data_IF_067353348839
#
_entry.id   IF_067353348839
#
_cell.length_a   1.000
_cell.length_b   1.000
_cell.length_c   1.000
_cell.angle_alpha   90.00
_cell.angle_beta   90.00
_cell.angle_gamma   90.00
#
_symmetry.space_group_name_H-M   'P 1'
#
loop_
_entity.id
_entity.type
_entity.pdbx_description
1 polymer ?
#
# COMPACT_ATOMS: atom_id res chain seq x y z
N UNK A 1 35.34 10.19 -13.65
CA UNK A 1 34.15 9.49 -13.48
C UNK A 1 33.85 8.50 -12.64
N UNK A 2 33.73 8.46 -11.51
CA UNK A 2 32.87 7.30 -11.01
C UNK A 2 31.89 6.76 -10.75
N UNK A 3 31.35 5.83 -11.61
CA UNK A 3 30.21 5.59 -11.31
C UNK A 3 29.80 4.45 -9.82
N UNK A 4 29.40 4.67 -9.09
CA UNK A 4 28.88 4.20 -7.78
C UNK A 4 27.78 3.48 -8.22
N UNK A 5 27.98 2.02 -8.28
CA UNK A 5 26.48 1.21 -8.55
C UNK A 5 25.99 1.43 -7.02
N UNK A 6 24.54 2.02 -7.10
CA UNK A 6 24.08 1.82 -5.39
C UNK A 6 23.45 0.51 -5.42
N UNK A 7 24.18 -0.09 -4.88
CA UNK A 7 23.43 -1.55 -4.37
C UNK A 7 22.24 -0.96 -3.71
N UNK A 8 21.09 -1.53 -4.46
CA UNK A 8 20.13 -0.65 -4.17
C UNK A 8 19.39 -2.00 -3.04
N UNK A 9 19.72 -1.85 -1.88
CA UNK A 9 19.27 -3.03 -0.76
C UNK A 9 17.67 -2.58 -0.32
N UNK A 10 16.69 -3.44 -0.90
CA UNK A 10 15.21 -3.53 -0.79
C UNK A 10 14.51 -3.67 0.48
N UNK A 11 14.04 -3.17 0.89
CA UNK A 11 13.42 -2.99 2.22
C UNK A 11 12.02 -4.23 2.86
N UNK A 12 11.47 -5.21 1.45
CA UNK A 12 10.10 -5.64 1.48
C UNK A 12 10.51 -6.93 2.59
N UNK A 13 10.06 -6.58 3.78
CA UNK A 13 9.60 -7.70 4.88
C UNK A 13 8.92 -8.59 4.23
N UNK A 14 8.68 -9.81 5.52
CA UNK A 14 7.60 -10.87 5.24
C UNK A 14 5.99 -10.31 5.86
N UNK A 15 5.40 -11.02 5.03
CA UNK A 15 3.62 -10.84 5.43
C UNK A 15 3.09 -12.01 6.52
N UNK A 16 2.36 -11.17 7.01
CA UNK A 16 1.46 -12.11 8.05
C UNK A 16 0.16 -12.83 7.46
N UNK A 17 -0.07 -13.09 6.33
CA UNK A 17 -1.06 -13.42 5.89
C UNK A 17 -2.49 -14.15 6.52
N UNK A 18 -1.54 -15.35 7.31
CA UNK A 18 -2.55 -15.97 8.34
C UNK A 18 -3.21 -15.01 9.20
N UNK A 19 -2.15 -14.19 10.26
CA UNK A 19 -2.79 -13.12 11.13
C UNK A 19 -4.06 -11.47 10.22
N UNK A 20 -3.29 -11.41 9.08
CA UNK A 20 -4.30 -10.53 8.12
C UNK A 20 -5.68 -10.82 7.99
N UNK A 21 -5.64 -12.19 7.23
CA UNK A 21 -7.01 -13.03 7.48
C UNK A 21 -7.95 -12.99 8.93
N UNK A 22 -6.94 -13.38 9.83
CA UNK A 22 -7.78 -13.76 11.26
C UNK A 22 -8.38 -12.33 11.69
N UNK A 23 -7.27 -11.25 11.36
CA UNK A 23 -8.48 -9.94 11.93
C UNK A 23 -9.28 -9.39 10.76
N UNK A 24 -9.56 -9.80 9.28
CA UNK A 24 -10.46 -9.68 8.71
C UNK A 24 -11.87 -10.36 8.77
N UNK A 25 -11.49 -11.42 9.41
CA UNK A 25 -12.58 -12.13 9.72
C UNK A 25 -13.24 -11.55 11.00
N UNK A 26 -12.29 -11.11 11.90
CA UNK A 26 -13.01 -10.78 12.75
C UNK A 26 -13.66 -9.24 12.80
N UNK A 27 -13.54 -8.53 11.83
CA UNK A 27 -13.96 -7.18 11.19
C UNK A 27 -15.17 -7.14 10.95
N UNK A 28 -15.74 -6.53 11.92
CA UNK A 28 -17.36 -6.06 11.93
C UNK A 28 -17.89 -5.71 10.85
N UNK A 29 -18.87 -5.63 10.44
CA UNK A 29 -19.32 -4.85 8.90
C UNK A 29 -18.56 -4.82 7.23
N UNK A 30 -18.00 -6.04 7.51
CA UNK A 30 -17.01 -6.36 6.27
C UNK A 30 -18.20 -6.91 5.42
N UNK A 31 -19.30 -6.28 4.58
CA UNK A 31 -20.35 -7.30 3.38
C UNK A 31 -19.32 -7.73 2.52
N UNK A 32 -19.22 -9.02 2.18
CA UNK A 32 -18.62 -9.28 0.79
C UNK A 32 -19.44 -9.13 -0.34
N UNK A 33 -18.84 -8.66 -1.03
CA UNK A 33 -19.91 -7.74 -2.17
C UNK A 33 -18.61 -7.33 -3.34
N UNK A 34 -19.24 -7.22 -4.51
CA UNK A 34 -18.34 -6.56 -6.12
C UNK A 34 -17.16 -5.61 -5.62
N UNK A 35 -17.54 -4.40 -5.09
CA UNK A 35 -16.45 -3.58 -4.98
C UNK A 35 -15.76 -3.60 -3.61
N UNK A 36 -16.04 -4.68 -2.27
CA UNK A 36 -15.38 -4.87 -1.83
C UNK A 36 -13.98 -6.06 -2.31
N UNK A 37 -14.59 -6.88 -2.86
CA UNK A 37 -13.85 -7.98 -3.55
C UNK A 37 -12.79 -7.14 -4.83
N UNK A 38 -13.37 -6.02 -5.32
CA UNK A 38 -12.05 -5.55 -6.17
C UNK A 38 -11.66 -4.80 -5.35
N UNK A 39 -11.70 -4.41 -4.43
CA UNK A 39 -10.89 -3.27 -3.40
C UNK A 39 -9.59 -4.27 -2.61
N UNK A 40 -10.04 -5.42 -2.11
CA UNK A 40 -9.15 -6.08 -1.85
C UNK A 40 -8.49 -6.90 -2.76
N UNK A 41 -8.81 -6.90 -3.98
CA UNK A 41 -7.93 -7.24 -5.16
C UNK A 41 -6.77 -6.19 -5.16
N UNK A 42 -6.89 -5.34 -5.42
CA UNK A 42 -6.15 -3.82 -5.84
C UNK A 42 -5.10 -3.59 -4.41
N UNK A 43 -5.64 -4.19 -3.31
CA UNK A 43 -4.67 -3.78 -2.54
C UNK A 43 -4.16 -4.72 -2.36
N UNK A 44 -4.30 -6.60 -2.86
CA UNK A 44 -3.22 -7.33 -2.93
C UNK A 44 -1.94 -7.19 -4.36
N UNK A 45 -2.69 -6.40 -5.30
CA UNK A 45 -1.89 -6.25 -6.28
C UNK A 45 -1.05 -4.96 -5.73
N UNK A 46 -1.63 -3.74 -5.34
CA UNK A 46 -0.54 -2.86 -4.71
C UNK A 46 0.49 -3.44 -3.95
N UNK A 47 -0.06 -4.50 -2.62
CA UNK A 47 1.38 -5.09 -2.07
C UNK A 47 2.57 -6.27 -3.02
N UNK A 48 1.75 -6.69 -3.90
CA UNK A 48 2.51 -7.41 -4.88
C UNK A 48 3.84 -6.51 -5.79
N UNK A 49 3.21 -5.68 -6.01
CA UNK A 49 3.80 -4.27 -6.54
C UNK A 49 5.23 -3.81 -5.86
N UNK A 50 4.96 -3.55 -4.44
CA UNK A 50 5.93 -3.33 -3.23
C UNK A 50 6.95 -4.01 -3.35
N UNK A 51 6.27 -5.15 -3.26
CA UNK A 51 7.53 -6.47 -3.33
C UNK A 51 8.26 -6.91 -4.20
N UNK A 52 7.39 -6.64 -5.43
CA UNK A 52 8.50 -6.63 -7.09
C UNK A 52 9.52 -6.15 -6.23
N UNK A 53 9.19 -4.11 -7.07
CA UNK A 53 9.65 -3.48 -6.86
C UNK A 53 11.03 -3.33 -5.64
N UNK A 54 10.78 -3.94 -4.54
CA UNK A 54 11.81 -3.77 -3.43
C UNK A 54 12.39 -2.62 -3.51
N UNK A 55 11.85 -1.36 -3.43
CA UNK A 55 12.86 -0.26 -3.79
C UNK A 55 12.71 0.22 -2.02
N UNK A 56 14.12 1.02 -2.11
CA UNK A 56 14.37 2.09 -0.80
C UNK A 56 13.36 3.36 -0.77
N UNK A 57 12.65 3.73 0.42
CA UNK A 57 12.08 4.51 0.64
C UNK A 57 10.85 4.84 0.07
N UNK A 58 9.91 4.16 -0.28
CA UNK A 58 8.79 4.00 -1.31
C UNK A 58 7.39 3.26 -0.64
N UNK A 59 8.09 2.57 0.20
CA UNK A 59 7.12 2.25 1.00
C UNK A 59 5.45 2.72 1.11
N UNK A 60 5.54 4.04 1.18
CA UNK A 60 4.32 5.35 1.27
C UNK A 60 3.99 5.17 0.32
N UNK A 61 4.54 5.16 -0.79
CA UNK A 61 4.12 5.63 -2.22
C UNK A 61 3.59 4.52 -2.59
N UNK A 62 3.58 2.74 -2.42
CA UNK A 62 3.03 1.85 -2.98
C UNK A 62 1.78 1.69 -1.81
N UNK A 63 1.79 2.15 -0.36
CA UNK A 63 0.52 2.70 0.53
C UNK A 63 -0.36 3.14 -0.21
N UNK A 64 0.22 4.51 -0.05
CA UNK A 64 -0.74 5.36 -1.14
C UNK A 64 -1.65 4.83 -2.29
N UNK A 65 -0.99 4.22 -3.17
CA UNK A 65 -1.06 3.82 -4.69
C UNK A 65 -2.57 3.02 -4.67
N UNK A 66 -2.01 1.78 -3.70
CA UNK A 66 -2.77 1.20 -3.20
C UNK A 66 -3.77 0.97 -2.72
N UNK A 67 -4.02 2.12 -1.94
CA UNK A 67 -5.52 2.43 -1.57
C UNK A 67 -6.32 3.46 -2.50
N UNK A 68 -5.03 4.15 -3.23
CA UNK A 68 -5.89 5.14 -4.33
C UNK A 68 -6.78 4.08 -5.67
N UNK A 69 -6.32 2.89 -5.84
CA UNK A 69 -6.61 2.14 -6.89
C UNK A 69 -7.85 1.67 -6.55
N UNK A 70 -7.74 1.05 -4.76
CA UNK A 70 -8.83 -0.02 -4.31
C UNK A 70 -9.75 1.48 -4.20
N UNK A 71 -9.67 2.52 -4.33
CA UNK A 71 -10.92 3.33 -3.82
C UNK A 71 -11.49 3.71 -5.73
N UNK A 72 -10.51 4.01 -6.57
CA UNK A 72 -10.78 5.02 -7.84
C UNK A 72 -11.24 3.96 -9.14
N UNK A 73 -10.83 2.81 -8.86
CA UNK A 73 -10.97 1.69 -9.79
C UNK A 73 -12.04 0.90 -9.26
N UNK A 74 -13.02 0.88 -7.85
CA UNK A 74 -14.04 0.06 -7.49
C UNK A 74 -15.19 1.32 -7.44
N UNK A 75 -15.76 1.39 -7.99
CA UNK A 75 -16.84 2.64 -8.01
C UNK A 75 -16.20 3.84 -7.34
N UNK A 76 -15.63 4.09 -6.92
CA UNK A 76 -14.87 4.87 -5.25
C UNK A 76 -16.43 4.90 -4.26
N UNK A 77 -16.76 3.37 -4.26
CA UNK A 77 -17.85 3.40 -3.28
C UNK A 77 -17.60 3.22 -1.77
N UNK A 78 -18.42 3.30 -0.99
CA UNK A 78 -18.28 3.03 0.52
C UNK A 78 -17.75 1.99 0.96
N UNK A 79 -18.35 0.85 0.69
CA UNK A 79 -17.80 -0.26 0.52
C UNK A 79 -15.90 -0.49 0.04
N UNK A 80 -15.77 -0.06 -1.03
CA UNK A 80 -14.01 -0.15 -1.82
C UNK A 80 -13.46 0.79 -0.33
N UNK A 81 -13.72 1.76 -0.16
CA UNK A 81 -13.12 2.77 1.00
C UNK A 81 -12.73 1.83 2.21
N UNK A 82 -13.91 1.37 2.75
CA UNK A 82 -14.31 0.55 3.94
C UNK A 82 -13.06 -0.53 4.17
N UNK A 83 -13.19 -1.38 2.56
CA UNK A 83 -12.06 -2.53 2.40
C UNK A 83 -10.87 -2.15 2.29
N UNK A 84 -10.54 -1.34 2.05
CA UNK A 84 -9.34 -0.88 1.91
C UNK A 84 -8.80 -0.60 3.24
N UNK A 85 -9.92 0.55 4.14
CA UNK A 85 -9.29 1.12 5.76
C UNK A 85 -8.72 -0.29 6.08
N UNK A 86 -9.74 -1.46 6.24
CA UNK A 86 -10.07 -2.46 7.36
C UNK A 86 -8.66 -3.99 6.89
N UNK A 87 -8.02 -3.96 5.53
CA UNK A 87 -7.01 -4.56 5.05
C UNK A 87 -5.98 -3.80 5.34
N UNK A 88 -5.46 -2.45 5.53
CA UNK A 88 -4.49 -1.32 6.05
C UNK A 88 -4.78 -1.71 7.51
N UNK A 89 -5.41 -1.56 8.31
CA UNK A 89 -5.77 -1.75 9.98
C UNK A 89 -5.30 -3.23 10.10
N UNK A 90 -5.78 -4.11 9.83
CA UNK A 90 -5.12 -5.48 9.88
C UNK A 90 -3.80 -5.85 9.41
N UNK A 91 -3.27 -5.41 8.47
CA UNK A 91 -1.89 -5.64 7.69
C UNK A 91 -1.32 -4.49 9.16
N UNK A 92 -1.33 -3.67 9.58
CA UNK A 92 -0.58 -2.85 10.94
C UNK A 92 -0.73 -3.46 12.29
N UNK A 93 -1.92 -4.15 12.57
CA UNK A 93 -2.01 -4.80 13.72
C UNK A 93 -0.92 -6.37 13.67
N UNK A 94 -1.08 -7.19 12.32
CA UNK A 94 -0.20 -8.06 12.37
C UNK A 94 1.22 -7.97 11.82
N UNK A 95 1.73 -6.77 11.30
CA UNK A 95 2.92 -6.47 11.16
C UNK A 95 3.74 -5.56 12.41
N UNK A 96 2.92 -5.69 13.30
CA UNK A 96 3.55 -5.18 14.78
C UNK A 96 3.93 -3.56 14.81
N UNK A 97 3.08 -2.96 14.25
CA UNK A 97 3.55 -0.99 14.32
C UNK A 97 4.57 -0.32 14.50
N UNK A 98 5.29 -0.20 13.28
CA UNK A 98 6.56 0.44 14.23
C UNK A 98 6.87 1.92 14.46
N UNK A 99 7.76 2.20 13.95
CA UNK A 99 8.05 3.96 13.96
C UNK A 99 7.59 4.60 12.86
N UNK A 100 7.35 3.66 11.73
CA UNK A 100 6.41 4.22 10.78
C UNK A 100 5.05 3.94 10.64
N UNK A 101 4.37 3.60 11.57
CA UNK A 101 2.71 2.89 11.50
C UNK A 101 1.95 4.34 11.24
N UNK A 102 2.00 5.61 12.05
CA UNK A 102 1.70 6.41 11.71
C UNK A 102 1.60 7.11 10.37
N UNK A 103 3.03 7.16 9.66
CA UNK A 103 3.41 7.57 8.04
C UNK A 103 2.51 6.60 7.11
N UNK A 104 2.77 5.17 7.85
CA UNK A 104 1.97 4.28 6.86
C UNK A 104 0.55 4.55 6.81
N UNK A 105 -0.34 5.16 7.73
CA UNK A 105 -1.59 5.57 7.82
C UNK A 105 -2.02 6.82 7.58
N UNK A 106 -0.83 7.84 7.02
CA UNK A 106 -1.31 8.74 6.34
C UNK A 106 -1.53 8.64 5.05
N UNK A 107 -0.16 7.77 4.67
CA UNK A 107 -0.29 7.53 3.35
C UNK A 107 -1.55 6.64 2.64
N UNK A 108 -2.04 5.75 3.49
CA UNK A 108 -3.34 4.73 3.20
C UNK A 108 -4.25 5.53 2.96
N UNK A 109 -4.62 6.63 4.08
CA UNK A 109 -5.50 7.85 3.99
C UNK A 109 -5.44 8.58 2.61
N UNK A 110 -4.22 9.28 2.53
CA UNK A 110 -4.50 10.21 1.27
C UNK A 110 -4.50 9.32 0.62
N UNK A 111 -4.22 8.17 -0.03
CA UNK A 111 -4.46 7.51 -1.32
C UNK A 111 -5.85 7.32 -1.07
N UNK A 112 -6.53 6.54 -0.14
CA UNK A 112 -7.89 5.99 0.02
C UNK A 112 -9.09 7.78 -0.41
N UNK A 113 -8.60 8.44 -0.14
CA UNK A 113 -9.07 10.05 0.03
C UNK A 113 -8.97 10.21 -1.79
N UNK A 114 -8.55 9.57 -2.46
CA UNK A 114 -7.93 9.79 -4.02
C UNK A 114 -6.80 11.07 -3.93
N UNK A 115 -6.04 11.34 -3.18
CA UNK A 115 -4.97 12.35 -3.49
C UNK A 115 -4.41 11.22 -4.27
N UNK A 116 -2.97 12.89 -4.97
CA UNK A 116 -1.74 12.29 -6.10
C UNK A 116 -0.59 11.65 -4.95
N UNK A 117 -0.69 10.76 -5.04
CA UNK A 117 0.49 9.75 -4.60
C UNK A 117 2.08 9.54 -5.02
N UNK A 118 1.93 10.02 -5.99
CA UNK A 118 3.31 10.69 -6.69
C UNK A 118 3.60 12.05 -6.31
N UNK A 119 2.92 13.05 -6.64
CA UNK A 119 3.70 14.49 -6.15
C UNK A 119 3.61 14.00 -4.44
N UNK A 120 2.71 13.41 -3.32
CA UNK A 120 3.32 13.14 -1.99
C UNK A 120 4.54 12.32 -1.79
N UNK A 121 4.48 11.28 -2.59
CA UNK A 121 5.13 10.15 -1.62
C UNK A 121 6.61 10.08 -3.05
N UNK A 122 6.96 10.19 -4.42
CA UNK A 122 7.98 10.08 -4.86
C UNK A 122 9.02 10.97 -4.87
N UNK A 123 9.00 12.18 -4.60
CA UNK A 123 9.64 13.21 -4.59
C UNK A 123 10.18 13.83 -3.51
N UNK A 124 9.18 13.56 -2.44
CA UNK A 124 9.27 14.19 -0.46
C UNK A 124 9.97 13.14 -0.02
N UNK A 125 10.05 11.78 -0.46
CA UNK A 125 10.30 11.14 0.53
C UNK A 125 11.62 10.23 0.41
N UNK A 126 12.25 10.87 -1.16
CA UNK A 126 13.16 9.92 -1.67
C UNK A 126 12.93 8.75 -2.07
N UNK A 127 11.61 8.53 -2.64
CA UNK A 127 11.57 7.02 -3.17
C UNK A 127 12.23 7.24 -4.70
N UNK A 128 13.02 5.67 -4.69
CA UNK A 128 13.74 6.04 -6.09
C UNK A 128 12.58 4.96 -7.24
N UNK A 129 11.55 4.79 -6.92
CA UNK A 129 10.22 4.43 -8.02
C UNK A 129 9.92 5.00 -9.00
N UNK A 130 10.15 4.79 -10.46
CA UNK A 130 9.23 5.53 -11.45
C UNK A 130 8.21 4.60 -11.55
N UNK A 131 6.53 5.18 -11.59
CA UNK A 131 5.84 4.31 -11.47
C UNK A 131 5.65 4.45 -13.36
N UNK A 132 6.16 5.32 -14.29
CA UNK A 132 6.09 4.84 -15.81
C UNK A 132 6.71 4.19 -16.22
N UNK A 133 8.18 3.28 -15.59
CA UNK A 133 8.90 2.46 -16.08
C UNK A 133 8.64 0.79 -15.14
N UNK A 134 8.00 1.13 -13.90
CA UNK A 134 8.01 0.41 -12.62
C UNK A 134 9.61 -0.07 -12.77
N UNK A 135 10.46 0.42 -12.62
CA UNK A 135 11.63 0.17 -12.19
C UNK A 135 11.93 1.07 -11.32
N UNK A 136 13.00 0.81 -9.83
CA UNK A 136 13.98 1.50 -9.29
C UNK A 136 15.03 1.70 -9.67
N UNK A 137 15.69 3.47 -9.26
CA UNK A 137 16.74 3.43 -10.05
C UNK A 137 17.53 4.84 -8.81
#
# INVERSE_FOLDING_TARGET
MCCTVTVVHGQSGGINWKGILRCLGASRGLRLNRDTLCAARQMLEGYRAMRRANCINCDKYFHCQANFNAVSRCRRSKAAREAARKISDCREYYQGGGADSQADQEANRFGRNLGDCSSRYLRRVGCAYNPSTGRCG
#
